data_IF_456659213354
#
_entry.id   IF_456659213354
#
_cell.length_a   1.000
_cell.length_b   1.000
_cell.length_c   1.000
_cell.angle_alpha   90.00
_cell.angle_beta   90.00
_cell.angle_gamma   90.00
#
_symmetry.space_group_name_H-M   'P 1'
#
loop_
_entity.id
_entity.type
_entity.pdbx_description
1 polymer ?
#
# COMPACT_ATOMS: atom_id res chain seq x y z
N UNK A 1 -57.42 16.31 21.84
CA UNK A 1 -56.57 16.70 20.84
C UNK A 1 -55.05 15.52 20.48
N UNK A 2 -54.91 15.09 20.09
CA UNK A 2 -53.61 14.24 20.25
C UNK A 2 -52.57 14.44 19.63
N UNK A 3 -51.38 14.51 20.23
CA UNK A 3 -50.14 14.98 20.02
C UNK A 3 -49.01 13.83 20.52
N UNK A 4 -48.91 12.41 19.83
CA UNK A 4 -48.06 11.64 19.52
C UNK A 4 -46.41 12.46 19.18
N UNK A 5 -45.48 12.30 20.26
CA UNK A 5 -44.45 12.44 19.88
C UNK A 5 -43.69 10.69 19.46
N UNK A 6 -43.10 10.65 18.26
CA UNK A 6 -42.25 9.58 17.68
C UNK A 6 -41.25 9.33 18.04
N UNK A 7 -40.96 8.58 19.22
CA UNK A 7 -39.36 8.40 19.77
C UNK A 7 -38.69 8.01 18.14
N UNK A 8 -37.47 8.57 18.21
CA UNK A 8 -36.09 8.48 17.71
C UNK A 8 -35.60 7.18 17.74
N UNK A 9 -35.15 6.04 16.80
CA UNK A 9 -34.91 5.07 17.57
C UNK A 9 -33.48 5.65 17.93
N UNK A 10 -32.87 4.91 19.26
CA UNK A 10 -31.36 5.40 19.57
C UNK A 10 -30.66 3.87 18.98
N UNK A 11 -30.07 4.53 17.94
CA UNK A 11 -28.37 3.37 17.62
C UNK A 11 -27.79 3.12 19.11
N UNK A 12 -27.70 1.45 19.02
CA UNK A 12 -26.83 1.26 20.18
C UNK A 12 -25.44 1.55 20.24
N UNK A 13 -25.74 2.54 21.58
CA UNK A 13 -23.81 3.17 21.68
C UNK A 13 -23.13 1.71 22.04
N UNK A 14 -22.13 1.62 21.58
CA UNK A 14 -20.97 0.54 21.89
C UNK A 14 -20.65 1.13 23.08
N UNK A 15 -20.28 0.53 24.35
CA UNK A 15 -19.74 0.96 26.09
C UNK A 15 -18.56 1.90 25.46
N UNK A 16 -18.68 3.12 26.25
CA UNK A 16 -17.38 3.52 26.00
C UNK A 16 -16.30 2.88 26.16
N UNK A 17 -16.29 2.10 26.98
CA UNK A 17 -15.26 0.81 28.07
C UNK A 17 -14.61 0.34 26.89
N UNK A 18 -15.72 -0.24 26.12
CA UNK A 18 -14.98 -1.54 25.25
C UNK A 18 -14.04 -0.96 23.96
N UNK A 19 -14.51 0.17 23.78
CA UNK A 19 -13.62 1.02 22.85
C UNK A 19 -12.32 1.46 23.47
N UNK A 20 -12.31 1.94 25.15
CA UNK A 20 -11.40 2.08 25.70
C UNK A 20 -10.32 1.28 26.23
N UNK A 21 -10.95 0.05 26.32
CA UNK A 21 -10.45 -1.18 26.45
C UNK A 21 -9.52 -2.09 24.91
N UNK A 22 -10.33 -1.09 23.73
CA UNK A 22 -9.45 -1.79 22.61
C UNK A 22 -8.22 -1.05 22.18
N UNK A 23 -8.79 0.29 22.75
CA UNK A 23 -7.45 1.16 22.46
C UNK A 23 -6.45 1.10 23.30
N UNK A 24 -7.01 0.59 24.51
CA UNK A 24 -5.70 0.38 25.53
C UNK A 24 -4.72 -0.73 25.04
N UNK A 25 -5.54 -2.00 24.53
CA UNK A 25 -4.94 -3.01 23.74
C UNK A 25 -4.06 -2.40 22.82
N UNK A 26 -4.18 -1.71 21.61
CA UNK A 26 -3.83 -1.72 20.87
C UNK A 26 -2.27 -0.61 20.62
N UNK A 27 -2.78 0.06 22.07
CA UNK A 27 -1.17 0.82 22.30
C UNK A 27 -0.94 0.15 23.08
N UNK A 28 -0.53 -1.11 23.42
CA UNK A 28 0.37 -1.99 24.33
C UNK A 28 0.47 -2.90 23.37
N UNK A 29 -0.06 -3.49 22.22
CA UNK A 29 0.44 -4.05 21.10
C UNK A 29 1.59 -3.41 20.39
N UNK A 30 1.34 -1.83 20.18
CA UNK A 30 1.76 -0.99 19.67
C UNK A 30 3.18 -1.10 20.04
N UNK A 31 3.47 -0.72 21.48
CA UNK A 31 4.61 -0.77 22.47
C UNK A 31 5.57 -2.08 22.49
N UNK A 32 5.07 -3.13 22.13
CA UNK A 32 5.60 -4.16 22.09
C UNK A 32 6.17 -5.02 21.28
N UNK A 33 5.60 -4.56 20.24
CA UNK A 33 6.06 -4.62 18.76
C UNK A 33 7.04 -3.61 18.00
N UNK A 34 8.33 -4.15 17.48
CA UNK A 34 9.05 -3.34 16.19
C UNK A 34 8.17 -3.10 15.21
N UNK A 35 7.81 -2.15 14.36
CA UNK A 35 7.22 -2.04 13.09
C UNK A 35 6.77 -2.86 12.46
N UNK A 36 7.83 -4.09 12.08
CA UNK A 36 7.61 -5.42 11.59
C UNK A 36 6.90 -6.37 11.78
N UNK A 37 7.08 -5.79 13.45
CA UNK A 37 6.02 -7.13 14.09
C UNK A 37 4.64 -6.76 14.11
N UNK A 38 4.40 -5.19 14.14
CA UNK A 38 2.87 -4.51 13.99
C UNK A 38 2.79 -4.69 12.93
N UNK A 39 3.27 -4.92 11.42
CA UNK A 39 2.60 -5.11 10.28
C UNK A 39 2.46 -6.28 9.82
N UNK A 40 3.10 -7.44 10.83
CA UNK A 40 2.77 -8.66 10.27
C UNK A 40 1.26 -8.90 10.93
N UNK A 41 1.19 -8.48 11.86
CA UNK A 41 -0.19 -8.35 12.37
C UNK A 41 -1.35 -8.14 12.00
N UNK A 42 -1.26 -6.85 11.35
CA UNK A 42 -2.00 -6.14 10.53
C UNK A 42 -2.28 -6.92 9.07
N UNK A 43 -1.68 -7.70 8.60
CA UNK A 43 -1.68 -8.54 7.32
C UNK A 43 -2.28 -9.82 7.62
N UNK A 44 -2.53 -10.41 9.02
CA UNK A 44 -3.12 -11.55 9.54
C UNK A 44 -4.57 -10.92 9.77
N UNK A 45 -4.48 -9.68 10.24
CA UNK A 45 -6.31 -9.21 10.33
C UNK A 45 -6.57 -8.91 9.56
N UNK A 46 -5.94 -8.20 8.02
CA UNK A 46 -6.59 -7.81 7.11
C UNK A 46 -6.70 -8.95 5.96
N UNK A 47 -6.36 -9.93 6.33
CA UNK A 47 -6.63 -11.29 5.60
C UNK A 47 -7.65 -11.76 6.07
N UNK A 48 -7.99 -12.21 7.64
CA UNK A 48 -9.09 -12.91 7.84
C UNK A 48 -10.31 -11.11 8.20
N UNK A 49 -10.24 -10.42 7.90
CA UNK A 49 -11.60 -9.31 7.23
C UNK A 49 -11.85 -9.34 5.62
N UNK A 50 -11.04 -9.75 4.84
CA UNK A 50 -11.07 -10.40 3.79
C UNK A 50 -12.09 -11.28 3.63
N UNK A 51 -11.43 -12.43 4.21
CA UNK A 51 -11.86 -13.76 3.87
C UNK A 51 -13.11 -13.59 4.62
N UNK A 52 -13.26 -13.85 5.68
CA UNK A 52 -14.79 -13.76 6.58
C UNK A 52 -15.72 -13.20 5.81
N UNK A 53 -14.95 -11.96 4.95
CA UNK A 53 -16.52 -11.37 4.37
C UNK A 53 -16.37 -9.68 4.94
N UNK A 54 -16.40 -9.63 6.12
CA UNK A 54 -16.17 -8.63 7.15
C UNK A 54 -16.03 -7.52 6.21
N UNK A 55 -15.31 -7.19 5.12
CA UNK A 55 -15.56 -5.90 4.22
C UNK A 55 -15.88 -6.33 2.88
N UNK A 56 -16.43 -5.47 2.31
CA UNK A 56 -16.59 -5.93 0.45
C UNK A 56 -15.26 -6.09 0.12
N UNK A 57 -15.42 -7.22 -0.76
CA UNK A 57 -14.15 -7.85 -1.70
C UNK A 57 -12.99 -7.15 -1.95
N UNK A 58 -13.46 -5.83 -2.61
CA UNK A 58 -12.08 -4.85 -3.18
C UNK A 58 -11.85 -3.85 -2.01
N UNK A 59 -12.57 -3.74 -0.90
CA UNK A 59 -12.10 -3.17 0.68
C UNK A 59 -10.78 -4.29 1.28
N UNK A 60 -11.55 -5.20 1.33
CA UNK A 60 -10.17 -6.60 1.58
C UNK A 60 -9.09 -6.71 1.18
N UNK A 61 -9.38 -6.94 -0.44
CA UNK A 61 -7.95 -6.97 -1.33
C UNK A 61 -7.25 -5.50 -0.96
N UNK A 62 -7.79 -4.17 -0.94
CA UNK A 62 -6.77 -3.02 -0.35
C UNK A 62 -6.51 -2.93 0.69
N UNK A 63 -7.28 -3.44 1.81
CA UNK A 63 -6.15 -3.85 3.10
C UNK A 63 -5.30 -4.64 2.88
N UNK A 64 -5.29 -5.29 2.50
CA UNK A 64 -3.94 -6.90 2.49
C UNK A 64 -3.36 -5.81 1.08
N UNK A 65 -3.55 -5.62 -0.02
CA UNK A 65 -2.47 -4.92 -0.62
C UNK A 65 -1.36 -3.90 -0.50
N UNK A 66 -2.22 -3.33 0.77
CA UNK A 66 -1.50 -1.95 1.16
C UNK A 66 -0.68 -1.97 2.31
N UNK A 67 -0.81 -3.25 3.15
CA UNK A 67 0.17 -3.35 3.92
C UNK A 67 1.08 -4.25 3.14
N UNK A 68 1.39 -4.82 1.81
CA UNK A 68 2.30 -5.47 1.32
C UNK A 68 2.95 -4.96 0.57
N UNK A 69 2.26 -3.70 0.65
CA UNK A 69 3.17 -3.09 -0.58
C UNK A 69 4.25 -2.36 0.54
N UNK A 70 3.86 -1.31 1.60
CA UNK A 70 3.99 -0.96 2.51
C UNK A 70 5.63 -1.85 2.51
N UNK A 71 5.25 -3.21 3.44
CA UNK A 71 6.36 -4.05 4.09
C UNK A 71 7.28 -4.53 2.71
N UNK A 72 6.55 -4.68 0.95
CA UNK A 72 7.49 -4.87 0.30
C UNK A 72 8.25 -3.46 0.12
N UNK A 73 8.27 -2.44 0.04
CA UNK A 73 8.66 -1.12 -0.46
C UNK A 73 9.78 -1.21 0.62
N UNK A 74 9.40 -1.46 1.87
CA UNK A 74 10.86 -1.74 3.11
C UNK A 74 12.03 -2.81 2.62
N UNK A 75 11.28 -3.39 1.98
CA UNK A 75 12.33 -5.06 1.84
C UNK A 75 13.13 -4.38 0.48
N UNK A 76 12.78 -3.36 -0.33
CA UNK A 76 13.23 -3.46 -1.81
C UNK A 76 14.75 -3.08 -1.53
N UNK A 77 15.23 -2.49 -0.64
CA UNK A 77 16.59 -1.81 -0.79
C UNK A 77 17.18 -3.44 -0.06
N UNK A 78 16.53 -4.25 0.18
CA UNK A 78 17.67 -5.53 0.16
C UNK A 78 17.35 -6.30 -0.96
N UNK A 79 16.87 -6.03 -2.21
CA UNK A 79 16.64 -6.90 -3.16
C UNK A 79 17.99 -6.69 -3.85
N UNK A 80 19.25 -7.59 -4.32
CA UNK A 80 20.22 -7.65 -4.71
C UNK A 80 20.36 -7.00 -6.27
N UNK A 81 19.17 -7.54 -6.89
CA UNK A 81 18.79 -6.55 -8.22
C UNK A 81 18.72 -5.01 -8.14
N UNK A 82 17.57 -4.77 -7.17
CA UNK A 82 17.08 -3.46 -7.59
C UNK A 82 18.35 -2.94 -6.75
N UNK A 83 18.82 -3.38 -5.60
CA UNK A 83 19.93 -2.27 -5.28
C UNK A 83 21.34 -2.47 -6.75
N UNK A 84 21.50 -3.23 -7.44
CA UNK A 84 22.50 -2.54 -8.14
C UNK A 84 22.21 -2.06 -9.55
N UNK A 85 20.83 -2.24 -9.87
CA UNK A 85 20.29 -0.91 -10.63
C UNK A 85 20.27 0.24 -10.47
N UNK A 86 19.84 0.53 -9.02
CA UNK A 86 19.90 1.79 -8.26
C UNK A 86 21.32 2.65 -7.78
N UNK A 87 22.17 1.63 -7.93
CA UNK A 87 23.94 1.98 -8.01
C UNK A 87 24.19 2.67 -9.70
N UNK A 88 23.62 1.80 -10.51
CA UNK A 88 23.59 1.98 -12.01
C UNK A 88 23.11 3.46 -12.44
N UNK A 89 22.01 4.05 -11.55
CA UNK A 89 21.75 5.21 -11.89
C UNK A 89 21.91 6.14 -11.24
N UNK A 90 23.23 5.92 -9.90
CA UNK A 90 23.35 7.04 -8.82
C UNK A 90 24.99 7.12 -9.97
N UNK A 91 25.08 6.35 -10.40
CA UNK A 91 26.66 6.37 -11.12
C UNK A 91 26.52 7.10 -12.19
N UNK A 92 25.47 7.02 -13.18
CA UNK A 92 25.04 7.48 -14.28
C UNK A 92 24.99 9.49 -14.09
N UNK A 93 24.09 9.51 -12.68
CA UNK A 93 24.01 10.89 -12.62
C UNK A 93 25.07 11.38 -11.92
N UNK A 94 26.08 10.59 -10.96
CA UNK A 94 27.30 11.40 -10.89
C UNK A 94 28.19 11.81 -11.90
N UNK A 95 28.31 10.84 -12.92
CA UNK A 95 29.07 11.09 -14.01
C UNK A 95 29.08 12.24 -14.80
N UNK A 96 27.39 12.24 -14.97
CA UNK A 96 26.55 13.38 -15.80
C UNK A 96 26.68 15.21 -14.64
N UNK A 97 27.77 14.93 -13.40
CA UNK A 97 27.47 15.63 -12.59
C UNK A 97 26.48 16.19 -11.64
N UNK A 98 25.34 15.76 -11.64
CA UNK A 98 24.28 15.92 -10.66
C UNK A 98 24.78 15.74 -9.21
N UNK A 99 24.22 16.39 -8.45
CA UNK A 99 24.20 16.51 -6.88
C UNK A 99 22.82 15.18 -6.88
N UNK A 100 23.56 15.05 -5.04
CA UNK A 100 22.13 14.11 -4.69
C UNK A 100 20.82 15.00 -4.86
N UNK A 101 20.33 15.98 -5.07
CA UNK A 101 19.00 16.40 -4.99
C UNK A 101 18.54 17.21 -6.71
N UNK A 102 19.34 16.82 -7.53
CA UNK A 102 19.23 17.71 -8.81
C UNK A 102 19.22 16.63 -9.95
N UNK A 103 18.27 16.90 -10.55
CA UNK A 103 17.48 16.46 -11.61
C UNK A 103 18.04 16.86 -12.98
N UNK A 104 17.89 16.06 -14.17
CA UNK A 104 17.48 16.74 -15.46
C UNK A 104 16.52 17.50 -16.02
N UNK A 105 16.66 18.37 -16.47
CA UNK A 105 15.98 19.08 -17.86
C UNK A 105 15.23 17.83 -18.02
N UNK A 106 13.36 17.87 -18.41
CA UNK A 106 12.91 16.79 -19.22
C UNK A 106 13.39 17.06 -20.56
N UNK A 107 14.08 17.77 -21.00
CA UNK A 107 14.96 17.84 -22.25
C UNK A 107 16.41 17.37 -22.17
N UNK A 108 16.90 17.18 -21.52
CA UNK A 108 18.42 16.57 -21.04
C UNK A 108 18.57 15.48 -20.60
N UNK A 109 17.21 14.72 -20.50
CA UNK A 109 17.62 13.21 -19.93
C UNK A 109 18.18 11.98 -20.66
N UNK A 110 19.30 11.64 -20.64
CA UNK A 110 19.54 10.66 -21.49
C UNK A 110 19.06 9.46 -22.01
N UNK A 111 18.99 9.47 -22.88
CA UNK A 111 18.14 7.85 -23.12
C UNK A 111 18.47 6.91 -22.44
N UNK A 112 20.03 6.46 -22.27
CA UNK A 112 20.70 5.57 -21.29
C UNK A 112 19.94 5.41 -19.87
N UNK A 113 19.51 6.40 -19.09
CA UNK A 113 19.27 7.09 -18.03
C UNK A 113 17.17 6.23 -18.27
N UNK A 114 17.21 6.84 -18.85
CA UNK A 114 15.70 6.44 -19.46
C UNK A 114 15.01 4.73 -19.20
N UNK A 115 16.31 4.32 -20.44
CA UNK A 115 16.25 2.87 -20.38
C UNK A 115 16.66 2.30 -18.95
N UNK A 116 17.43 3.04 -18.12
CA UNK A 116 17.95 2.16 -17.05
C UNK A 116 16.40 2.19 -15.92
N UNK A 117 16.27 3.45 -15.97
CA UNK A 117 14.87 3.67 -15.19
C UNK A 117 13.83 2.81 -15.17
N UNK A 118 13.24 2.37 -16.62
CA UNK A 118 12.32 1.58 -17.09
C UNK A 118 13.09 0.05 -16.29
N UNK A 119 14.38 -0.26 -16.44
CA UNK A 119 15.07 -1.37 -15.97
C UNK A 119 14.61 -1.42 -14.30
N UNK A 120 15.15 -0.60 -13.79
CA UNK A 120 14.69 -0.33 -12.04
C UNK A 120 13.12 -0.43 -11.89
N UNK A 121 12.54 0.40 -12.40
CA UNK A 121 10.67 0.28 -12.18
C UNK A 121 10.43 -1.24 -12.49
N UNK A 122 10.86 -1.79 -13.24
CA UNK A 122 10.29 -3.88 -13.74
C UNK A 122 10.99 -4.13 -12.69
N UNK A 123 12.17 -4.17 -12.17
CA UNK A 123 12.87 -4.98 -11.26
C UNK A 123 12.25 -4.92 -9.90
N UNK A 124 11.82 -3.09 -9.31
CA UNK A 124 11.31 -2.94 -8.39
C UNK A 124 9.78 -3.73 -8.19
N UNK A 125 9.27 -4.09 -9.44
CA UNK A 125 7.87 -4.51 -9.66
C UNK A 125 7.60 -6.08 -9.16
N UNK A 126 8.76 -7.12 -10.03
CA UNK A 126 8.84 -7.87 -9.63
C UNK A 126 9.17 -8.18 -8.54
N UNK A 127 10.05 -7.94 -7.93
CA UNK A 127 10.38 -8.00 -6.56
C UNK A 127 9.21 -7.77 -5.31
N UNK A 128 8.33 -7.00 -5.64
CA UNK A 128 7.43 -6.41 -4.82
C UNK A 128 6.20 -8.01 -5.18
N UNK A 129 5.84 -8.00 -6.24
CA UNK A 129 5.08 -9.45 -7.04
C UNK A 129 5.84 -10.59 -6.22
N UNK A 130 7.33 -10.79 -6.18
CA UNK A 130 7.84 -12.04 -5.20
C UNK A 130 7.49 -11.95 -4.01
N UNK A 131 7.50 -10.86 -3.47
CA UNK A 131 7.27 -10.38 -1.85
C UNK A 131 5.88 -10.89 -2.01
N UNK A 132 4.96 -10.64 -2.48
CA UNK A 132 3.54 -11.21 -2.72
C UNK A 132 3.09 -12.55 -2.47
N UNK A 133 3.63 -13.23 -3.46
CA UNK A 133 4.05 -15.05 -3.59
C UNK A 133 4.55 -15.42 -2.20
N UNK A 134 5.55 -14.99 -1.36
CA UNK A 134 6.20 -15.35 -0.42
C UNK A 134 5.58 -15.31 0.68
N UNK A 135 4.20 -14.32 0.76
CA UNK A 135 3.74 -13.74 2.08
C UNK A 135 2.10 -15.21 1.28
N UNK A 136 2.33 -15.39 0.40
CA UNK A 136 0.86 -16.63 -0.09
C UNK A 136 -0.59 -16.00 -0.07
N UNK A 137 -0.11 -14.84 -0.97
CA UNK A 137 -1.18 -14.08 -1.95
C UNK A 137 -0.53 -14.39 -3.47
N UNK A 138 -0.30 -14.95 -4.38
CA UNK A 138 -0.28 -15.62 -5.47
C UNK A 138 -1.09 -14.92 -6.29
N UNK A 139 -2.03 -14.81 -6.57
CA UNK A 139 -3.24 -14.34 -7.19
C UNK A 139 -2.98 -12.76 -7.34
N UNK A 140 -2.93 -12.13 -6.60
CA UNK A 140 -2.45 -10.81 -6.23
C UNK A 140 -1.12 -10.69 -6.82
N UNK A 141 0.20 -11.17 -6.77
CA UNK A 141 1.17 -10.76 -7.40
C UNK A 141 1.01 -11.41 -8.94
N UNK A 142 0.21 -12.23 -9.18
CA UNK A 142 0.02 -12.17 -10.68
C UNK A 142 -1.28 -11.05 -11.38
N UNK A 143 -1.83 -10.75 -10.54
CA UNK A 143 -2.65 -9.19 -11.08
C UNK A 143 -1.68 -8.09 -10.89
N UNK A 144 -0.95 -8.25 -10.14
CA UNK A 144 0.03 -6.69 -9.92
C UNK A 144 1.04 -6.99 -10.80
N UNK A 145 1.24 -8.08 -11.81
CA UNK A 145 2.85 -8.30 -12.68
C UNK A 145 2.28 -7.91 -13.85
N UNK A 146 1.04 -8.55 -13.87
CA UNK A 146 0.63 -8.97 -15.69
C UNK A 146 -0.98 -8.08 -15.48
N UNK A 147 -1.48 -7.36 -14.61
CA UNK A 147 -2.94 -6.82 -15.36
C UNK A 147 -2.88 -5.72 -13.97
N UNK A 148 -2.00 -4.95 -14.23
CA UNK A 148 -2.04 -3.92 -13.34
C UNK A 148 -3.60 -2.78 -13.28
N UNK A 149 -3.76 -2.79 -14.39
CA UNK A 149 -5.22 -2.46 -14.80
C UNK A 149 -6.35 -2.71 -13.27
N UNK A 150 -5.85 -4.05 -13.62
CA UNK A 150 -7.59 -4.60 -12.57
C UNK A 150 -6.33 -4.65 -11.27
N UNK A 151 -5.37 -4.53 -11.17
CA UNK A 151 -4.76 -4.66 -9.60
C UNK A 151 -5.40 -2.65 -9.34
N UNK A 152 -5.12 -2.08 -9.89
CA UNK A 152 -5.37 -0.52 -9.76
C UNK A 152 -6.69 -0.10 -9.18
N UNK A 153 -8.01 -0.92 -10.17
CA UNK A 153 -8.83 -0.71 -10.46
C UNK A 153 -9.61 -0.94 -8.70
N UNK A 154 -9.32 -2.60 -8.41
CA UNK A 154 -9.59 -3.20 -7.69
C UNK A 154 -8.88 -2.80 -5.88
N UNK A 155 -8.00 -1.92 -6.01
CA UNK A 155 -6.88 -1.18 -5.20
C UNK A 155 -7.92 -0.11 -4.52
N UNK A 156 -8.41 0.96 -5.72
CA UNK A 156 -8.82 2.03 -5.63
C UNK A 156 -10.02 2.04 -5.19
N UNK A 157 -10.49 0.73 -5.79
CA UNK A 157 -12.51 0.90 -5.33
C UNK A 157 -12.40 0.33 -3.74
N UNK A 158 -11.29 -0.30 -3.66
CA UNK A 158 -11.87 -0.50 -2.12
C UNK A 158 -10.85 0.37 -1.02
N UNK A 159 -9.63 1.24 -1.90
CA UNK A 159 -9.47 2.52 -0.60
C UNK A 159 -10.74 3.23 -0.68
N UNK A 160 -11.21 3.91 -1.65
CA UNK A 160 -12.57 4.21 -2.06
C UNK A 160 -14.24 4.31 -0.62
N UNK A 161 -13.49 2.95 -0.12
CA UNK A 161 -14.47 2.86 1.03
C UNK A 161 -14.03 3.04 1.99
N UNK A 162 -12.85 3.23 2.50
CA UNK A 162 -12.48 3.88 3.66
C UNK A 162 -12.04 5.20 3.74
N UNK A 163 -11.87 5.68 2.82
CA UNK A 163 -11.50 7.31 2.28
C UNK A 163 -12.41 7.93 2.11
N UNK A 164 -13.88 7.40 1.18
CA UNK A 164 -14.64 7.87 0.67
C UNK A 164 -14.33 9.09 -0.64
N UNK A 165 -13.95 8.85 -1.53
CA UNK A 165 -13.64 9.82 -2.79
C UNK A 165 -12.06 9.15 -3.19
N UNK A 166 -11.76 9.28 -4.66
CA UNK A 166 -10.05 9.34 -5.33
C UNK A 166 -9.93 10.26 -5.07
N UNK A 167 -8.24 10.20 -4.61
CA UNK A 167 -7.43 11.41 -5.26
C UNK A 167 -7.20 11.10 -6.59
N UNK A 168 -7.89 11.68 -7.36
CA UNK A 168 -7.98 12.13 -8.73
C UNK A 168 -6.20 12.71 -8.82
N UNK A 169 -5.68 12.24 -9.87
CA UNK A 169 -4.11 12.54 -10.09
C UNK A 169 -4.07 14.12 -10.60
N UNK A 170 -3.62 14.87 -9.67
CA UNK A 170 -3.52 16.55 -10.41
C UNK A 170 -2.75 16.96 -11.40
N UNK A 171 -2.10 16.01 -12.15
CA UNK A 171 -1.48 16.35 -13.65
C UNK A 171 -2.34 15.25 -14.83
N UNK A 172 -3.10 15.99 -15.15
CA UNK A 172 -3.17 15.92 -16.53
C UNK A 172 -3.63 17.53 -17.08
N UNK A 173 -2.75 18.15 -17.25
CA UNK A 173 -2.62 19.41 -18.18
C UNK A 173 -1.01 20.37 -18.33
#
# INVERSE_FOLDING_TARGET
>A
MKNTRRGKPRSPEMPSEVEDELRQLTRHLAEDLDDAGLDAQLLVAFREARDTGTVPADAGFFLVAHILLAMADEALAADARVRALSGELEALERDAGLREDEFWAPDEIPEEWEALVLEYETACDEARAAFFRDAGEEMMAEVFLHDRNTFIRQFESGRRFFHGLPMLPSYVN
#
